data_IF_988188168689
#
_entry.id   IF_988188168689
#
_cell.length_a   1.000
_cell.length_b   1.000
_cell.length_c   1.000
_cell.angle_alpha   90.00
_cell.angle_beta   90.00
_cell.angle_gamma   90.00
#
_symmetry.space_group_name_H-M   'P 1'
#
loop_
_entity.id
_entity.type
_entity.pdbx_description
1 polymer ?
#
# COMPACT_ATOMS: atom_id res chain seq x y z
N UNK A 1 -6.05 0.58 -8.95
CA UNK A 1 -5.92 1.09 -8.36
C UNK A 1 -6.72 2.44 -8.55
N UNK A 2 -5.76 3.06 -9.62
CA UNK A 2 -6.04 4.90 -9.98
C UNK A 2 -7.27 4.89 -10.77
N UNK A 3 -7.70 3.98 -11.48
CA UNK A 3 -8.67 3.94 -12.28
C UNK A 3 -10.09 3.37 -11.78
N UNK A 4 -10.01 3.42 -10.78
CA UNK A 4 -11.15 2.38 -9.63
C UNK A 4 -11.40 3.70 -8.28
N UNK A 5 -10.72 4.63 -8.40
CA UNK A 5 -10.88 5.38 -7.24
C UNK A 5 -10.38 5.03 -5.90
N UNK A 6 -9.54 3.78 -5.75
CA UNK A 6 -8.75 3.73 -4.92
C UNK A 6 -8.19 4.57 -4.22
N UNK A 7 -7.79 4.67 -2.84
CA UNK A 7 -6.89 5.79 -2.60
C UNK A 7 -5.43 5.22 -2.56
N UNK A 8 -4.72 5.97 -2.86
CA UNK A 8 -3.44 5.36 -3.17
C UNK A 8 -2.45 6.70 -2.14
N UNK A 9 -0.95 5.84 -1.78
CA UNK A 9 -0.50 7.04 -1.08
C UNK A 9 0.40 7.82 -2.46
N UNK A 10 0.44 9.19 -2.16
CA UNK A 10 1.22 10.19 -2.86
C UNK A 10 2.57 9.30 -3.07
N UNK A 11 2.70 9.46 -4.56
CA UNK A 11 4.01 8.80 -4.89
C UNK A 11 4.70 9.03 -6.46
N UNK A 12 5.34 8.76 -7.09
CA UNK A 12 5.93 8.78 -8.11
C UNK A 12 6.67 7.62 -8.75
N UNK A 13 6.31 6.64 -10.50
CA UNK A 13 6.88 5.78 -10.80
C UNK A 13 8.07 5.93 -11.65
N UNK A 14 8.76 4.92 -11.39
CA UNK A 14 10.05 4.93 -12.01
C UNK A 14 10.44 5.52 -13.50
N UNK A 15 9.24 6.22 -14.67
CA UNK A 15 9.34 6.56 -15.44
C UNK A 15 9.65 8.09 -14.92
N UNK A 16 9.01 8.24 -14.08
CA UNK A 16 9.51 10.14 -13.38
C UNK A 16 10.15 10.01 -12.80
N UNK A 17 11.10 9.39 -12.19
CA UNK A 17 12.64 9.73 -11.67
C UNK A 17 14.06 9.89 -12.47
N UNK A 18 13.80 9.92 -13.98
CA UNK A 18 14.41 10.01 -15.08
C UNK A 18 14.32 12.09 -15.38
N UNK A 19 13.33 12.55 -14.53
CA UNK A 19 12.92 13.98 -14.82
C UNK A 19 14.03 14.62 -14.51
N UNK A 20 14.25 15.90 -14.48
CA UNK A 20 14.86 17.40 -14.28
C UNK A 20 14.27 17.58 -12.91
N UNK A 21 12.84 17.82 -12.78
CA UNK A 21 12.02 18.23 -11.79
C UNK A 21 11.82 16.89 -10.56
N UNK A 22 12.43 15.75 -10.57
CA UNK A 22 12.61 14.64 -9.36
C UNK A 22 12.40 14.99 -8.05
N UNK A 23 13.46 16.46 -8.10
CA UNK A 23 13.37 16.79 -6.48
C UNK A 23 12.75 17.75 -5.66
N UNK A 24 11.93 18.69 -6.78
CA UNK A 24 10.56 19.06 -6.57
C UNK A 24 9.78 18.19 -6.05
N UNK A 25 9.73 17.51 -7.24
CA UNK A 25 8.24 16.20 -6.75
C UNK A 25 8.63 15.25 -5.46
N UNK A 26 9.45 15.28 -5.49
CA UNK A 26 9.90 14.44 -3.78
C UNK A 26 9.38 15.24 -2.61
N UNK A 27 9.73 17.24 -2.70
CA UNK A 27 9.54 18.00 -2.10
C UNK A 27 8.05 18.18 -1.66
N UNK A 28 6.83 17.76 -2.77
CA UNK A 28 5.41 17.94 -3.36
C UNK A 28 5.22 16.68 -2.64
N UNK A 29 5.92 15.31 -2.33
CA UNK A 29 5.34 14.36 -1.54
C UNK A 29 5.80 14.43 -0.17
N UNK A 30 6.78 15.13 -0.21
CA UNK A 30 7.19 15.33 1.58
C UNK A 30 7.80 14.05 1.65
N UNK A 31 9.02 14.34 2.71
CA UNK A 31 9.71 13.34 3.37
C UNK A 31 9.14 12.43 4.94
N UNK A 32 9.51 11.64 5.10
CA UNK A 32 10.22 10.62 4.84
C UNK A 32 9.29 10.11 3.43
N UNK A 33 10.06 9.18 2.59
CA UNK A 33 9.85 8.85 0.97
C UNK A 33 10.11 6.76 1.06
N UNK A 34 9.55 6.16 1.05
CA UNK A 34 9.57 5.00 0.89
C UNK A 34 10.20 4.37 -0.39
N UNK A 35 10.85 3.81 -0.86
CA UNK A 35 11.43 3.42 -1.76
C UNK A 35 11.36 1.93 -2.14
N UNK A 36 10.71 1.49 -3.63
CA UNK A 36 9.71 -0.03 -3.08
C UNK A 36 10.33 -0.51 -4.38
N UNK A 37 10.77 -1.65 -4.83
CA UNK A 37 10.66 -2.40 -5.75
C UNK A 37 9.36 -2.86 -6.36
N UNK A 38 9.51 -2.59 -7.97
CA UNK A 38 7.92 -2.68 -8.58
C UNK A 38 7.35 -3.85 -8.55
N UNK A 39 8.37 -5.38 -8.39
CA UNK A 39 7.71 -6.58 -8.55
C UNK A 39 8.11 -7.14 -7.74
N UNK A 40 8.04 -6.67 -6.36
CA UNK A 40 8.71 -6.92 -4.43
C UNK A 40 7.52 -7.13 -4.25
N UNK A 41 7.76 -7.96 -3.14
CA UNK A 41 6.16 -8.19 -1.75
C UNK A 41 7.34 -8.73 -0.54
N UNK A 42 6.23 -8.47 0.35
CA UNK A 42 6.96 -8.96 1.61
C UNK A 42 8.31 -8.05 2.23
N UNK A 43 8.43 -6.55 1.80
CA UNK A 43 9.10 -6.12 2.45
C UNK A 43 10.53 -6.01 1.84
N UNK A 44 10.70 -6.72 0.82
CA UNK A 44 12.01 -6.69 0.12
C UNK A 44 12.08 -6.04 -0.88
N UNK A 45 13.33 -5.16 -0.47
CA UNK A 45 14.10 -4.13 -1.54
C UNK A 45 13.50 -2.49 -1.00
N UNK A 46 12.62 -2.69 0.19
CA UNK A 46 12.15 -1.15 0.65
C UNK A 46 13.53 -0.36 1.44
N UNK A 47 13.54 0.50 0.85
CA UNK A 47 14.62 1.71 1.61
C UNK A 47 13.50 2.87 1.99
N UNK A 48 13.75 3.78 2.92
CA UNK A 48 13.52 4.95 3.48
C UNK A 48 14.37 5.69 3.16
N UNK A 49 14.15 6.92 2.95
CA UNK A 49 14.60 7.90 2.46
C UNK A 49 14.60 9.30 3.29
N UNK A 50 14.85 10.60 4.29
CA UNK A 50 14.54 11.42 4.61
C UNK A 50 14.93 12.61 4.25
N UNK A 51 15.51 12.33 3.18
CA UNK A 51 15.33 14.00 2.84
C UNK A 51 16.34 12.95 1.15
N UNK A 52 16.84 14.34 -0.03
CA UNK A 52 16.83 14.07 -1.16
C UNK A 52 18.31 13.29 -1.29
N UNK A 53 19.24 13.89 -0.70
CA UNK A 53 21.01 12.62 -0.41
C UNK A 53 20.46 11.60 -0.30
N UNK A 54 19.71 11.52 0.25
CA UNK A 54 19.34 10.00 1.00
C UNK A 54 18.90 9.29 -0.32
N UNK A 55 17.71 9.80 -0.62
CA UNK A 55 17.22 9.41 -1.79
C UNK A 55 17.73 8.93 -3.20
N UNK A 56 18.62 9.97 -3.33
CA UNK A 56 19.75 9.56 -4.33
C UNK A 56 20.48 8.39 -4.34
N UNK A 57 21.32 8.45 -3.29
CA UNK A 57 21.40 7.32 -3.07
C UNK A 57 20.91 5.99 -3.05
N UNK A 58 19.89 6.05 -2.15
CA UNK A 58 18.97 4.81 -2.09
C UNK A 58 18.32 3.89 -3.29
N UNK A 59 17.92 5.15 -4.36
CA UNK A 59 17.63 4.51 -5.54
C UNK A 59 18.23 3.14 -6.29
N UNK A 60 19.69 3.61 -6.60
CA UNK A 60 20.67 2.96 -7.16
C UNK A 60 20.48 2.06 -6.63
N UNK A 61 20.44 1.83 -5.06
CA UNK A 61 21.13 0.47 -4.40
C UNK A 61 19.57 -0.41 -4.42
N UNK A 62 18.26 0.18 -4.37
CA UNK A 62 17.04 -0.74 -4.86
C UNK A 62 16.93 -1.01 -5.83
N UNK A 63 17.17 -0.46 -6.85
CA UNK A 63 17.60 -0.61 -8.59
C UNK A 63 17.87 -2.16 -8.49
N UNK A 64 19.34 -2.30 -8.20
CA UNK A 64 20.24 -3.19 -8.12
C UNK A 64 19.51 -4.34 -7.61
N UNK A 65 18.98 -3.96 -6.66
CA UNK A 65 18.44 -5.28 -5.60
C UNK A 65 17.52 -5.86 -6.15
N UNK A 66 16.86 -5.27 -6.62
CA UNK A 66 15.23 -5.24 -7.50
C UNK A 66 15.81 -6.47 -8.49
N UNK A 67 16.83 -5.95 -9.30
CA UNK A 67 17.02 -6.58 -10.32
C UNK A 67 17.73 -8.03 -9.81
N UNK A 68 18.23 -8.14 -8.84
CA UNK A 68 19.02 -9.24 -8.34
C UNK A 68 17.41 -10.47 -7.96
N UNK A 69 16.70 -9.49 -6.90
CA UNK A 69 15.84 -10.36 -6.56
C UNK A 69 14.97 -11.32 -7.31
N UNK A 70 14.52 -9.87 -8.44
CA UNK A 70 13.27 -10.41 -8.76
C UNK A 70 13.61 -10.25 -10.58
N UNK A 71 14.77 -10.00 -11.07
CA UNK A 71 14.81 -9.74 -12.44
C UNK A 71 14.61 -8.28 -12.84
N UNK A 72 13.85 -7.45 -12.34
CA UNK A 72 13.29 -6.37 -12.53
C UNK A 72 13.89 -5.02 -11.92
N UNK A 73 14.25 -4.31 -12.35
CA UNK A 73 15.04 -2.99 -11.46
C UNK A 73 13.79 -1.89 -11.69
N UNK A 74 13.00 -1.94 -12.01
CA UNK A 74 11.58 -1.03 -11.55
C UNK A 74 11.45 -1.00 -10.16
N UNK A 75 11.67 0.51 -9.50
CA UNK A 75 11.08 1.13 -8.70
C UNK A 75 9.86 2.14 -8.75
N UNK A 76 9.46 2.41 -7.35
CA UNK A 76 8.58 3.32 -7.06
C UNK A 76 8.91 4.19 -6.19
N UNK A 77 8.30 5.45 -5.83
CA UNK A 77 9.23 6.23 -4.19
C UNK A 77 6.79 6.63 -4.26
N UNK A 78 7.14 6.28 -2.69
CA UNK A 78 5.54 6.48 -1.91
C UNK A 78 6.07 7.35 -0.63
N UNK A 79 5.17 8.45 -0.26
CA UNK A 79 4.77 9.09 1.25
C UNK A 79 5.34 7.74 1.79
N UNK A 80 5.97 7.73 2.57
CA UNK A 80 5.65 6.94 4.16
C UNK A 80 5.63 7.64 5.18
N UNK A 81 4.46 6.48 5.82
CA UNK A 81 3.45 7.00 6.42
C UNK A 81 4.28 6.69 8.05
N UNK A 82 4.63 7.23 8.72
CA UNK A 82 5.38 7.27 10.63
C UNK A 82 4.45 6.65 11.06
N UNK A 83 3.37 7.13 11.05
CA UNK A 83 2.46 6.87 12.53
C UNK A 83 1.43 5.98 11.67
N UNK A 84 1.25 4.86 10.89
CA UNK A 84 0.41 4.00 10.35
C UNK A 84 -0.05 2.84 11.03
N UNK A 85 -1.38 2.12 10.82
CA UNK A 85 -1.76 0.93 11.09
C UNK A 85 -2.12 0.37 10.03
N UNK A 86 -1.44 -1.18 10.03
CA UNK A 86 -2.00 -1.90 8.88
C UNK A 86 -3.63 -2.76 8.76
N UNK A 87 -4.73 -2.15 8.12
CA UNK A 87 -6.02 -2.58 8.39
C UNK A 87 -6.28 -3.63 6.66
N UNK A 88 -6.99 -4.19 7.29
CA UNK A 88 -7.46 -5.09 6.15
C UNK A 88 -8.89 -5.53 6.13
N UNK A 89 -9.67 -5.33 4.72
CA UNK A 89 -10.85 -5.97 4.80
C UNK A 89 -10.92 -7.21 4.44
N UNK A 90 -11.46 -8.19 4.93
CA UNK A 90 -11.84 -9.53 3.90
C UNK A 90 -13.28 -9.03 2.97
N UNK A 91 -12.87 -9.66 2.04
CA UNK A 91 -13.75 -9.45 0.71
C UNK A 91 -14.14 -10.53 0.05
N UNK A 92 -15.41 -10.94 -0.41
CA UNK A 92 -15.96 -11.78 -1.09
C UNK A 92 -16.64 -11.62 -2.81
N UNK A 93 -16.04 -11.97 -4.06
CA UNK A 93 -16.24 -11.21 -5.25
C UNK A 93 -17.22 -12.52 -5.96
N UNK A 94 -18.23 -12.14 -6.23
CA UNK A 94 -19.39 -12.67 -6.58
C UNK A 94 -19.18 -12.51 -8.07
N UNK A 95 -18.18 -12.28 -9.32
CA UNK A 95 -18.05 -11.96 -10.31
C UNK A 95 -18.63 -10.69 -10.87
N UNK A 96 -19.53 -10.54 -12.20
CA UNK A 96 -20.19 -9.34 -12.55
C UNK A 96 -21.40 -9.26 -11.35
N UNK A 97 -21.81 -9.81 -10.76
CA UNK A 97 -23.11 -9.40 -9.70
C UNK A 97 -22.90 -8.14 -8.89
N UNK A 98 -21.81 -8.59 -7.85
CA UNK A 98 -21.23 -7.46 -6.77
C UNK A 98 -20.11 -7.99 -6.15
N UNK A 99 -19.94 -7.47 -5.12
CA UNK A 99 -18.69 -8.28 -4.12
C UNK A 99 -19.39 -8.13 -2.57
N UNK A 100 -19.38 -8.54 -1.50
CA UNK A 100 -19.28 -8.57 -0.42
C UNK A 100 -18.14 -8.58 0.54
N UNK A 101 -17.88 -7.33 1.74
CA UNK A 101 -16.93 -7.63 2.79
C UNK A 101 -17.38 -8.50 4.17
N UNK A 102 -16.60 -8.78 4.86
CA UNK A 102 -16.62 -9.58 6.02
C UNK A 102 -15.95 -8.39 7.64
N UNK A 103 -15.90 -7.78 7.21
CA UNK A 103 -15.36 -6.74 7.86
C UNK A 103 -14.12 -6.56 8.20
N UNK A 104 -13.04 -5.84 9.30
CA UNK A 104 -11.46 -5.81 8.59
C UNK A 104 -11.02 -6.12 10.27
N UNK A 105 -9.58 -6.27 9.85
CA UNK A 105 -8.33 -6.38 10.65
C UNK A 105 -7.87 -5.80 10.64
N UNK A 106 -7.37 -5.51 12.21
CA UNK A 106 -5.93 -4.91 12.58
C UNK A 106 -4.83 -5.60 12.15
N UNK A 107 -3.94 -5.45 11.58
CA UNK A 107 -2.72 -6.41 11.39
C UNK A 107 -1.31 -5.24 11.83
N UNK A 108 -1.39 -4.81 12.64
CA UNK A 108 -0.25 -3.69 12.98
C UNK A 108 0.86 -4.32 13.84
N UNK A 109 0.40 -4.95 14.55
CA UNK A 109 1.73 -5.53 15.40
C UNK A 109 2.35 -7.01 14.41
N UNK A 110 3.40 -5.87 13.85
CA UNK A 110 4.31 -7.14 12.73
C UNK A 110 5.71 -7.16 13.67
N UNK A 111 6.49 -7.70 13.01
CA UNK A 111 8.10 -8.42 13.04
C UNK A 111 8.13 -8.26 11.38
N UNK A 112 9.00 -7.65 11.05
CA UNK A 112 10.03 -7.82 9.39
C UNK A 112 9.04 -8.27 8.87
N UNK A 113 7.55 -6.99 8.52
CA UNK A 113 6.75 -7.24 7.80
C UNK A 113 5.84 -8.11 7.97
N UNK A 114 6.03 -9.09 8.83
CA UNK A 114 5.36 -10.60 9.28
C UNK A 114 4.23 -10.53 10.25
N UNK A 115 3.31 -10.29 10.20
CA UNK A 115 1.83 -10.03 10.95
C UNK A 115 2.09 -11.19 11.97
N UNK A 116 2.05 -10.68 13.59
CA UNK A 116 2.07 -11.60 14.53
C UNK A 116 0.38 -11.51 15.13
N UNK A 117 0.05 -10.50 15.33
CA UNK A 117 -1.45 -10.63 16.12
C UNK A 117 -2.25 -9.61 15.11
N UNK A 118 -3.17 -10.21 14.76
CA UNK A 118 -4.36 -9.56 14.57
C UNK A 118 -5.71 -9.45 15.23
N UNK A 119 -6.16 -8.47 14.79
CA UNK A 119 -7.64 -7.37 15.79
C UNK A 119 -8.50 -7.51 15.10
N UNK A 120 -10.06 -8.50 15.36
CA UNK A 120 -11.12 -7.52 14.70
C UNK A 120 -12.40 -7.72 15.91
N UNK A 121 -12.85 -6.22 15.76
CA UNK A 121 -12.66 -5.33 15.01
C UNK A 121 -11.12 -4.39 15.51
N UNK A 122 -11.12 -3.47 14.51
CA UNK A 122 -9.92 -2.68 14.58
C UNK A 122 -9.90 -1.58 15.89
N UNK A 123 -9.30 -1.60 17.08
CA UNK A 123 -9.79 -0.61 17.84
C UNK A 123 -9.96 0.61 17.53
N UNK A 124 -10.34 1.41 18.19
CA UNK A 124 -10.01 2.83 18.16
C UNK A 124 -9.84 3.76 16.87
N UNK A 125 -10.39 3.13 15.88
CA UNK A 125 -10.61 3.38 14.41
C UNK A 125 -11.88 4.50 14.06
N UNK A 126 -12.41 5.48 13.85
CA UNK A 126 -13.53 5.64 13.44
C UNK A 126 -14.54 4.97 12.35
N UNK A 127 -15.64 4.61 12.81
CA UNK A 127 -16.76 3.56 12.11
C UNK A 127 -16.75 4.01 10.85
N UNK A 128 -16.59 5.07 10.45
CA UNK A 128 -17.06 6.09 8.98
C UNK A 128 -15.67 5.68 8.35
N UNK A 129 -14.65 5.97 9.15
CA UNK A 129 -13.34 5.58 8.47
C UNK A 129 -13.39 3.75 8.23
N UNK A 130 -13.79 3.71 8.66
CA UNK A 130 -13.82 1.89 8.76
C UNK A 130 -14.87 1.18 7.54
N UNK A 131 -16.00 1.76 7.32
CA UNK A 131 -17.29 1.58 6.43
C UNK A 131 -16.25 2.18 5.29
N UNK A 132 -15.67 3.41 5.17
CA UNK A 132 -15.39 4.20 3.75
C UNK A 132 -14.14 3.05 3.18
N UNK A 133 -13.44 2.20 4.09
CA UNK A 133 -12.46 1.09 3.66
C UNK A 133 -13.11 0.25 3.11
N UNK A 134 -14.45 -0.25 3.58
CA UNK A 134 -15.20 -1.53 3.15
C UNK A 134 -15.26 -1.12 1.87
N UNK A 135 -16.12 0.00 1.60
CA UNK A 135 -16.91 0.61 0.46
C UNK A 135 -16.25 0.56 -0.80
N UNK A 136 -14.63 1.23 -0.77
CA UNK A 136 -13.79 1.28 -1.52
C UNK A 136 -12.96 -0.11 -1.85
N UNK A 137 -13.00 -0.84 -0.77
CA UNK A 137 -12.42 -2.45 -1.11
C UNK A 137 -13.91 -3.54 -1.81
N UNK A 138 -15.23 -3.47 -1.57
CA UNK A 138 -16.32 -3.67 -2.49
C UNK A 138 -16.11 -3.12 -3.68
N UNK A 139 -15.81 -1.85 -3.72
CA UNK A 139 -16.30 -1.05 -5.11
C UNK A 139 -14.82 -1.86 -6.13
N UNK A 140 -13.84 -1.97 -5.51
CA UNK A 140 -12.80 -2.53 -6.52
C UNK A 140 -12.52 -3.74 -6.67
N UNK A 141 -13.10 -4.60 -6.15
CA UNK A 141 -13.41 -5.80 -6.37
C UNK A 141 -14.43 -6.08 -7.32
N UNK A 142 -15.68 -5.54 -7.16
CA UNK A 142 -16.69 -5.48 -7.79
C UNK A 142 -16.39 -4.87 -9.56
N UNK A 143 -15.18 -3.75 -9.40
CA UNK A 143 -15.00 -3.39 -10.65
C UNK A 143 -13.57 -4.26 -11.38
N UNK A 144 -13.28 -4.97 -10.43
CA UNK A 144 -12.50 -6.61 -11.49
C UNK A 144 -12.84 -7.31 -11.92
N UNK A 145 -14.74 -7.19 -11.59
CA UNK A 145 -15.20 -8.92 -11.52
C UNK A 145 -14.79 -9.77 -11.01
N UNK A 146 -13.76 -9.79 -9.98
CA UNK A 146 -13.44 -10.54 -8.98
C UNK A 146 -14.20 -11.80 -8.48
N UNK A 147 -14.18 -13.25 -8.81
CA UNK A 147 -14.72 -14.27 -7.86
C UNK A 147 -13.42 -15.02 -7.21
N UNK A 148 -14.24 -15.24 -6.04
CA UNK A 148 -13.71 -15.95 -5.44
C UNK A 148 -13.14 -14.63 -3.75
N UNK A 149 -12.65 -15.38 -2.73
CA UNK A 149 -12.35 -14.85 -1.39
C UNK A 149 -10.59 -13.95 -1.76
N UNK A 150 -10.75 -12.91 -1.17
CA UNK A 150 -9.56 -11.98 -1.52
C UNK A 150 -9.54 -11.24 0.24
N UNK A 151 -8.52 -10.39 -0.10
CA UNK A 151 -8.30 -9.80 1.17
C UNK A 151 -7.75 -8.40 0.59
N UNK A 152 -8.03 -6.84 0.74
CA UNK A 152 -7.63 -5.79 0.66
C UNK A 152 -7.19 -5.21 1.92
N UNK A 153 -5.92 -4.89 1.29
CA UNK A 153 -4.85 -4.39 2.44
C UNK A 153 -4.67 -2.76 2.60
N UNK A 154 -5.00 -2.18 3.48
CA UNK A 154 -4.96 -0.81 3.36
C UNK A 154 -3.95 -0.29 4.62
N UNK A 155 -2.90 1.19 4.22
CA UNK A 155 -1.94 1.87 5.51
C UNK A 155 -3.01 3.16 5.50
N UNK A 156 -3.15 2.87 7.26
CA UNK A 156 -4.34 3.93 7.64
C UNK A 156 -3.40 4.75 8.51
N UNK A 157 -3.18 6.13 7.69
CA UNK A 157 -2.45 7.36 8.42
C UNK A 157 -3.33 7.99 9.82
N UNK A 158 -2.95 7.48 10.49
CA UNK A 158 -3.36 7.98 12.28
C UNK A 158 -3.73 9.34 12.54
N UNK A 159 -2.28 10.50 11.99
CA UNK A 159 -2.42 11.79 11.95
C UNK A 159 -3.22 12.61 11.34
N UNK A 160 -3.46 11.97 9.70
CA UNK A 160 -4.19 12.97 9.01
C UNK A 160 -5.78 12.03 8.94
N UNK A 161 -5.79 10.80 9.45
CA UNK A 161 -7.03 10.21 9.43
C UNK A 161 -7.18 9.75 7.32
N UNK A 162 -6.71 9.40 7.35
CA UNK A 162 -6.58 9.14 5.56
C UNK A 162 -5.91 7.68 5.46
N UNK A 163 -6.59 6.83 4.44
CA UNK A 163 -6.48 5.76 4.55
C UNK A 163 -5.99 5.53 2.62
N UNK A 164 -4.99 4.65 2.91
CA UNK A 164 -4.29 4.37 1.27
C UNK A 164 -3.96 2.72 1.01
N UNK A 165 -4.06 2.57 -0.50
CA UNK A 165 -4.29 0.71 -0.45
C UNK A 165 -3.10 0.49 -1.03
N UNK A 166 -2.95 -0.86 -0.13
CA UNK A 166 -1.24 -1.64 0.03
C UNK A 166 -1.15 -3.00 -0.95
N UNK A 167 -2.46 -3.14 -0.74
CA UNK A 167 -1.96 -4.66 -1.97
C UNK A 167 -3.71 -5.85 -1.83
N UNK A 168 -3.65 -6.03 -2.68
CA UNK A 168 -4.80 -7.30 -2.88
C UNK A 168 -4.03 -8.87 -2.21
N UNK A 169 -4.23 -9.43 -1.48
CA UNK A 169 -4.85 -10.74 -1.46
C UNK A 169 -5.47 -11.65 -1.95
N UNK A 170 -5.83 -12.44 -2.84
CA UNK A 170 -6.48 -13.27 -3.95
C UNK A 170 -6.58 -14.68 -2.96
N UNK A 171 -6.92 -14.56 -1.58
CA UNK A 171 -6.81 -15.93 -0.69
C UNK A 171 -7.53 -15.17 0.90
N UNK A 172 -8.16 -15.79 1.03
CA UNK A 172 -8.14 -15.90 3.25
C UNK A 172 -7.23 -15.42 3.71
N UNK A 173 -7.39 -14.21 4.62
CA UNK A 173 -6.15 -14.58 5.82
C UNK A 173 -6.73 -15.02 6.91
N UNK A 174 -6.07 -15.82 7.55
CA UNK A 174 -6.33 -16.17 8.78
C UNK A 174 -4.87 -15.59 9.98
#
# INVERSE_FOLDING_TARGET
AIKNNLPICPGLKDEDLKKDDLEKKCNEIGYPILIKASAGGGGIGMQIANNYEELVQSIEKTKNLAKKAFGNSDIFLEKFISNARHIEIQVFGLGERKALHFYERDCSIQRRFQKIIEESPAPKIEKSIIDNMAESAVNFVTSQKYEGAGTIEFIYDIDNKKFYFLEMNTRIQV
#
